data_IF_093614581216
#
_entry.id   IF_093614581216
#
_cell.length_a   1.000
_cell.length_b   1.000
_cell.length_c   1.000
_cell.angle_alpha   90.00
_cell.angle_beta   90.00
_cell.angle_gamma   90.00
#
_symmetry.space_group_name_H-M   'P 1'
#
loop_
_entity.id
_entity.type
_entity.pdbx_description
1 polymer ?
#
# COMPACT_ATOMS: atom_id res chain seq x y z
N UNK A 1 11.16 5.23 -3.25
CA UNK A 1 10.49 3.61 -2.53
C UNK A 1 10.06 3.50 -3.89
N UNK A 2 10.21 1.92 -4.07
CA UNK A 2 9.86 1.17 -5.35
C UNK A 2 8.23 0.66 -5.03
N UNK A 3 7.60 0.80 -5.81
CA UNK A 3 6.09 0.01 -5.88
C UNK A 3 6.30 -1.33 -5.97
N UNK A 4 5.38 -2.27 -4.99
CA UNK A 4 5.70 -3.30 -4.75
C UNK A 4 4.55 -4.11 -5.13
N UNK A 5 4.32 -4.70 -6.59
CA UNK A 5 3.56 -5.10 -6.67
C UNK A 5 3.33 -7.10 -7.13
N UNK A 6 2.30 -7.69 -6.83
CA UNK A 6 2.34 -9.13 -6.90
C UNK A 6 2.99 -9.53 -7.89
N UNK A 7 2.99 -9.18 -9.30
CA UNK A 7 3.47 -9.57 -10.17
C UNK A 7 5.13 -9.44 -10.37
N UNK A 8 5.76 -8.84 -9.38
CA UNK A 8 7.34 -8.56 -9.07
C UNK A 8 7.47 -9.37 -8.00
N UNK A 9 6.43 -9.54 -7.05
CA UNK A 9 6.96 -10.97 -6.19
C UNK A 9 7.28 -12.16 -6.50
N UNK A 10 6.05 -12.38 -7.50
CA UNK A 10 6.20 -13.85 -8.42
C UNK A 10 7.48 -13.93 -8.80
N UNK A 11 7.70 -13.05 -9.85
CA UNK A 11 8.69 -12.85 -10.76
C UNK A 11 10.37 -12.88 -9.88
N UNK A 12 10.25 -12.23 -8.87
CA UNK A 12 11.57 -12.22 -7.99
C UNK A 12 11.56 -13.28 -6.62
N UNK A 13 10.72 -13.91 -6.47
CA UNK A 13 11.00 -14.96 -5.34
C UNK A 13 10.13 -16.19 -5.65
N UNK A 14 10.37 -16.57 -6.86
CA UNK A 14 9.10 -17.66 -6.99
C UNK A 14 7.61 -17.58 -6.52
N UNK A 15 6.83 -16.89 -6.00
CA UNK A 15 6.06 -16.67 -5.06
C UNK A 15 4.67 -17.26 -5.76
N UNK A 16 3.46 -18.04 -5.55
CA UNK A 16 2.45 -17.81 -6.54
C UNK A 16 1.70 -16.78 -6.39
N UNK A 17 0.31 -16.52 -7.18
CA UNK A 17 0.08 -15.12 -7.08
C UNK A 17 -1.10 -15.28 -5.48
N UNK A 18 -1.54 -15.89 -5.37
CA UNK A 18 -2.50 -16.38 -3.52
C UNK A 18 -1.44 -16.04 -2.90
N UNK A 19 -0.27 -16.60 -2.82
CA UNK A 19 0.58 -16.27 -1.62
C UNK A 19 0.86 -15.03 -1.60
N UNK A 20 1.63 -14.34 -2.80
CA UNK A 20 2.23 -12.33 -2.94
C UNK A 20 1.03 -12.09 -2.17
N UNK A 21 0.14 -12.31 -2.59
CA UNK A 21 -1.46 -11.57 -2.11
C UNK A 21 -2.00 -11.60 -0.94
N UNK A 22 -1.73 -12.42 0.26
CA UNK A 22 -1.96 -13.28 1.35
C UNK A 22 -0.78 -12.30 1.99
N UNK A 23 0.35 -12.59 1.40
CA UNK A 23 1.26 -11.77 2.20
C UNK A 23 1.25 -10.41 2.22
N UNK A 24 1.14 -9.51 1.40
CA UNK A 24 0.11 -8.46 1.30
C UNK A 24 -0.45 -8.04 2.36
N UNK A 25 -1.86 -8.76 2.31
CA UNK A 25 -3.02 -8.31 3.04
C UNK A 25 -2.69 -8.80 4.75
N UNK A 26 -2.09 -9.78 4.97
CA UNK A 26 -1.35 -10.12 6.32
C UNK A 26 -0.47 -8.91 6.77
N UNK A 27 0.76 -9.15 6.06
CA UNK A 27 1.57 -7.98 6.17
C UNK A 27 1.12 -6.06 6.18
N UNK A 28 -0.13 -5.95 5.07
CA UNK A 28 -1.01 -4.88 5.86
C UNK A 28 -1.41 -4.34 7.29
N UNK A 29 -2.15 -6.05 6.96
CA UNK A 29 -3.23 -5.95 8.50
C UNK A 29 -2.25 -5.81 9.69
N UNK A 30 -1.26 -6.55 9.84
CA UNK A 30 -0.22 -6.19 11.13
C UNK A 30 0.42 -5.15 11.02
N UNK A 31 0.60 -4.74 10.02
CA UNK A 31 0.88 -2.90 10.52
C UNK A 31 0.36 -2.28 11.01
N UNK A 32 -0.74 -2.06 11.05
CA UNK A 32 -1.34 -1.26 11.94
C UNK A 32 -0.67 -1.06 13.40
N UNK A 33 -0.10 -1.97 14.14
CA UNK A 33 0.13 -2.37 15.49
C UNK A 33 1.84 -1.75 15.77
N UNK A 34 2.71 -1.71 14.84
CA UNK A 34 3.84 -1.26 14.99
C UNK A 34 4.65 -0.18 14.36
N UNK A 35 3.34 0.81 14.32
CA UNK A 35 4.13 2.15 13.30
C UNK A 35 3.09 3.20 13.88
N UNK A 36 3.33 3.29 14.90
CA UNK A 36 2.97 4.71 15.65
C UNK A 36 3.41 6.36 15.35
N UNK A 37 4.75 5.85 14.60
CA UNK A 37 5.04 7.16 13.81
C UNK A 37 4.56 7.44 12.44
N UNK A 38 4.33 6.68 11.72
CA UNK A 38 3.43 6.31 10.54
C UNK A 38 2.04 6.53 10.57
N UNK A 39 1.70 6.25 11.32
CA UNK A 39 0.38 6.06 11.97
C UNK A 39 -0.22 7.52 12.36
N UNK A 40 0.58 8.23 12.89
CA UNK A 40 0.72 9.95 13.14
C UNK A 40 0.58 10.33 12.16
N UNK A 41 1.81 10.31 11.17
CA UNK A 41 2.12 10.71 9.72
C UNK A 41 0.71 10.80 8.73
N UNK A 42 -0.05 9.76 8.49
CA UNK A 42 -1.13 9.03 7.98
C UNK A 42 -2.23 10.14 8.43
N UNK A 43 -2.37 10.03 9.89
CA UNK A 43 -3.30 10.61 10.88
C UNK A 43 -3.19 12.40 10.53
N UNK A 44 -2.15 12.79 10.66
CA UNK A 44 -2.04 14.40 10.42
C UNK A 44 -2.20 14.53 9.11
N UNK A 45 -1.69 13.92 7.86
CA UNK A 45 -2.10 13.96 6.22
C UNK A 45 -3.96 13.60 6.01
N UNK A 46 -4.45 12.70 6.87
CA UNK A 46 -6.07 12.95 7.18
C UNK A 46 -6.29 14.07 7.97
N UNK A 47 -6.20 14.44 8.69
CA UNK A 47 -6.48 15.68 9.29
C UNK A 47 -6.24 17.56 8.62
N UNK A 48 -5.26 17.11 7.58
CA UNK A 48 -4.86 18.12 6.53
C UNK A 48 -6.14 18.34 5.76
N UNK A 49 -6.00 16.67 4.71
CA UNK A 49 -7.28 16.51 4.10
C UNK A 49 -8.55 16.45 4.50
N UNK A 50 -9.05 16.35 5.39
CA UNK A 50 -10.34 16.68 6.25
C UNK A 50 -9.99 18.64 6.05
N UNK A 51 -9.43 19.05 6.86
CA UNK A 51 -9.48 20.63 7.46
C UNK A 51 -10.00 21.09 6.19
N UNK A 52 -8.66 20.52 4.49
CA UNK A 52 -8.99 21.76 3.62
C UNK A 52 -10.43 21.47 2.84
N UNK A 53 -10.91 20.04 3.23
CA UNK A 53 -12.49 19.93 2.57
C UNK A 53 -13.30 20.80 3.41
N UNK A 54 -13.23 20.46 4.48
CA UNK A 54 -14.24 21.46 5.88
C UNK A 54 -14.15 23.08 5.59
N UNK A 55 -12.73 23.38 6.03
CA UNK A 55 -12.61 24.83 6.39
C UNK A 55 -11.50 25.36 4.74
N UNK A 56 -10.75 24.96 4.58
CA UNK A 56 -9.94 25.14 3.54
C UNK A 56 -10.72 26.18 2.02
N UNK A 57 -11.27 25.17 1.49
CA UNK A 57 -11.62 25.31 0.48
C UNK A 57 -13.39 26.55 0.51
N UNK A 58 -13.81 26.46 1.45
CA UNK A 58 -14.32 27.19 1.92
C UNK A 58 -13.81 29.08 2.34
N UNK A 59 -12.71 28.91 3.06
CA UNK A 59 -12.06 30.18 3.26
C UNK A 59 -11.46 30.48 2.44
N UNK A 60 -10.95 29.61 1.50
CA UNK A 60 -9.80 30.51 0.49
C UNK A 60 -10.65 30.95 -0.43
N UNK A 61 -11.92 30.15 -0.50
CA UNK A 61 -12.74 30.65 -1.75
C UNK A 61 -14.10 30.92 -1.61
N UNK A 62 -14.55 32.34 -0.83
CA UNK A 62 -15.59 31.85 -0.34
C UNK A 62 -17.14 32.33 -1.36
N UNK A 63 -16.49 33.14 -2.15
CA UNK A 63 -17.25 33.38 -3.48
C UNK A 63 -17.58 31.70 -4.04
N UNK A 64 -17.12 30.61 -3.64
CA UNK A 64 -17.43 29.58 -4.99
C UNK A 64 -17.87 28.91 -4.14
N UNK A 65 -19.74 28.55 -5.23
CA UNK A 65 -20.79 28.06 -4.55
C UNK A 65 -21.23 26.78 -5.63
N UNK A 66 -22.09 25.58 -4.72
CA UNK A 66 -22.10 24.69 -5.85
C UNK A 66 -21.29 23.46 -6.19
N UNK A 67 -21.50 23.44 -7.50
CA UNK A 67 -20.45 22.38 -8.16
C UNK A 67 -19.27 23.25 -8.06
N UNK A 68 -18.49 24.03 -8.53
CA UNK A 68 -17.67 24.79 -8.18
C UNK A 68 -16.31 24.68 -6.80
N UNK A 69 -17.26 24.57 -5.93
CA UNK A 69 -16.85 24.34 -4.69
C UNK A 69 -16.35 22.65 -4.15
N UNK A 70 -17.41 21.35 -4.84
CA UNK A 70 -16.84 20.36 -5.06
C UNK A 70 -15.12 20.51 -5.82
N UNK A 71 -15.11 20.85 -6.89
CA UNK A 71 -14.23 21.04 -7.58
C UNK A 71 -13.11 21.22 -6.98
N UNK A 72 -12.98 21.98 -6.03
CA UNK A 72 -12.16 22.91 -4.94
C UNK A 72 -11.31 21.96 -3.85
N UNK A 73 -12.58 21.05 -3.08
CA UNK A 73 -12.32 19.93 -2.32
C UNK A 73 -11.56 18.79 -2.87
N UNK A 74 -11.63 18.73 -4.09
CA UNK A 74 -10.61 17.52 -4.94
C UNK A 74 -9.77 17.05 -4.47
N UNK A 75 -8.77 18.14 -3.94
CA UNK A 75 -7.82 18.19 -3.79
C UNK A 75 -7.23 17.51 -2.13
N UNK A 76 -8.62 17.73 -1.46
CA UNK A 76 -8.50 17.16 -0.10
C UNK A 76 -8.96 16.16 0.11
N UNK A 77 -9.68 15.94 -0.76
CA UNK A 77 -10.19 14.01 -1.67
C UNK A 77 -9.06 12.97 -2.04
N UNK A 78 -8.27 13.48 -2.19
CA UNK A 78 -6.68 13.24 -3.35
C UNK A 78 -6.03 12.64 -2.69
N UNK A 79 -5.71 13.60 -1.40
CA UNK A 79 -4.87 13.98 -0.49
C UNK A 79 -5.60 12.33 0.56
N UNK A 80 -6.69 11.94 0.85
CA UNK A 80 -7.19 11.51 1.60
C UNK A 80 -7.25 10.27 1.13
N UNK A 81 -7.86 9.78 0.05
CA UNK A 81 -7.30 8.92 -1.24
C UNK A 81 -6.16 8.20 -1.13
N UNK A 82 -4.98 9.39 -1.28
CA UNK A 82 -3.75 8.97 -1.13
C UNK A 82 -2.87 8.36 0.00
N UNK A 83 -3.94 8.89 1.34
CA UNK A 83 -3.12 8.50 2.41
C UNK A 83 -3.94 7.00 3.07
N UNK A 84 -4.75 6.47 2.31
CA UNK A 84 -5.58 5.99 2.77
C UNK A 84 -5.02 4.48 1.87
N UNK A 85 -4.88 4.96 0.60
CA UNK A 85 -4.61 3.39 -0.03
C UNK A 85 -3.40 3.55 -0.45
N UNK A 86 -2.42 4.84 -0.72
CA UNK A 86 -1.34 4.47 -1.20
C UNK A 86 -0.10 4.34 -0.30
N UNK A 87 -0.35 5.44 0.84
CA UNK A 87 0.40 5.37 2.17
C UNK A 87 0.86 4.19 2.26
N UNK A 88 -0.10 3.25 3.23
CA UNK A 88 -0.23 2.12 4.11
C UNK A 88 0.74 1.18 3.07
N UNK A 89 0.39 1.03 1.88
CA UNK A 89 1.36 0.11 0.65
C UNK A 89 2.84 0.26 0.35
N UNK A 90 3.04 1.43 0.03
CA UNK A 90 4.18 2.03 0.09
C UNK A 90 5.13 1.78 1.68
N UNK A 91 4.58 2.18 2.55
CA UNK A 91 5.18 1.98 3.94
C UNK A 91 5.07 0.21 4.16
N UNK A 92 4.10 -0.50 3.98
CA UNK A 92 4.19 -1.91 4.25
C UNK A 92 5.45 -2.74 3.37
N UNK A 93 5.36 -2.01 2.37
CA UNK A 93 6.73 -2.31 1.22
C UNK A 93 7.51 -3.25 1.59
N UNK A 94 8.92 -2.62 2.52
CA UNK A 94 10.14 -3.38 3.58
C UNK A 94 9.74 -4.23 3.99
N UNK A 95 8.37 -4.60 4.56
CA UNK A 95 7.85 -5.88 5.57
C UNK A 95 7.69 -7.19 4.41
N UNK A 96 6.74 -6.66 3.24
CA UNK A 96 6.25 -7.29 1.89
C UNK A 96 7.48 -7.73 1.48
N UNK A 97 8.70 -7.05 1.11
CA UNK A 97 9.64 -7.17 0.50
C UNK A 97 10.74 -8.59 1.67
N UNK A 98 10.73 -7.96 3.00
CA UNK A 98 11.37 -9.27 3.94
C UNK A 98 10.88 -10.36 3.96
N UNK A 99 9.58 -10.64 4.03
CA UNK A 99 8.38 -11.70 3.99
C UNK A 99 8.55 -12.81 2.77
N UNK A 100 8.10 -11.64 1.68
CA UNK A 100 8.72 -12.35 0.54
C UNK A 100 9.91 -13.22 0.41
N UNK A 101 11.19 -12.37 0.94
CA UNK A 101 12.61 -13.18 0.83
C UNK A 101 12.79 -14.45 1.36
N UNK A 102 12.43 -14.20 2.91
CA UNK A 102 12.63 -15.23 4.09
C UNK A 102 11.44 -16.36 3.27
N UNK A 103 10.58 -16.31 2.82
CA UNK A 103 9.48 -17.40 1.97
C UNK A 103 9.84 -18.17 0.60
N UNK A 104 10.74 -16.99 0.00
CA UNK A 104 11.70 -17.29 -1.03
C UNK A 104 12.35 -18.32 -1.02
N UNK A 105 13.24 -18.38 -0.26
CA UNK A 105 14.80 -18.70 0.43
C UNK A 105 14.31 -20.23 1.05
N UNK A 106 13.20 -19.86 2.04
CA UNK A 106 12.41 -21.07 2.07
C UNK A 106 11.66 -22.67 1.38
N UNK A 107 11.90 -21.77 0.27
CA UNK A 107 11.19 -22.51 -1.41
C UNK A 107 12.90 -22.94 -2.31
N UNK A 108 13.69 -22.43 -2.14
CA UNK A 108 14.46 -22.27 -2.53
C UNK A 108 15.70 -23.82 -1.80
N UNK A 109 15.60 -23.91 -0.53
CA UNK A 109 15.35 -24.87 0.11
C UNK A 109 14.52 -26.30 -0.01
N UNK A 110 13.22 -25.71 0.08
CA UNK A 110 12.62 -26.88 0.01
C UNK A 110 11.66 -27.22 -1.43
N UNK A 111 12.82 -27.01 -2.39
CA UNK A 111 12.34 -27.19 -3.86
C UNK A 111 12.79 -29.07 -3.99
N UNK A 112 12.53 -29.98 -3.76
CA UNK A 112 12.55 -30.96 -4.80
C UNK A 112 13.16 -30.47 -6.08
N UNK A 113 14.45 -31.29 -6.57
CA UNK A 113 14.60 -31.16 -7.76
C UNK A 113 13.38 -31.54 -8.65
N UNK A 114 12.48 -30.59 -9.11
CA UNK A 114 11.26 -31.75 -10.21
C UNK A 114 12.50 -32.56 -10.88
N UNK A 115 12.33 -33.50 -10.80
CA UNK A 115 12.62 -35.11 -11.64
C UNK A 115 12.88 -34.69 -12.73
N UNK A 116 13.82 -34.31 -13.69
CA UNK A 116 14.64 -35.73 -14.23
C UNK A 116 13.41 -36.83 -14.49
N UNK A 117 12.39 -36.37 -15.58
CA UNK A 117 12.09 -37.72 -16.51
C UNK A 117 11.21 -36.88 -17.20
N UNK A 118 11.41 -36.67 -18.07
CA UNK A 118 10.44 -36.38 -19.83
C UNK A 118 11.47 -37.46 -20.86
N UNK A 119 11.55 -38.89 -20.67
CA UNK A 119 11.73 -39.64 -21.70
C UNK A 119 9.82 -40.20 -22.37
N UNK A 120 9.79 -39.78 -23.35
CA UNK A 120 9.79 -41.00 -24.08
C UNK A 120 9.11 -39.54 -25.40
#
# INVERSE_FOLDING_TARGET
>A
MKWITSKRLQSEFGLSWAEAEQIIREQVRMSDRRWDWCALLIGTLRLTGLLWVFVGAKSAFPSAHGGRLALLELPGLAVLAFAHLVLPRLLAGGAILGVAKARGVACGESCPAASKHFSS
#
